data_IF_822432832140
#
_entry.id   IF_822432832140
#
_cell.length_a   1.000
_cell.length_b   1.000
_cell.length_c   1.000
_cell.angle_alpha   90.00
_cell.angle_beta   90.00
_cell.angle_gamma   90.00
#
_symmetry.space_group_name_H-M   'P 1'
#
loop_
_entity.id
_entity.type
_entity.pdbx_description
1 polymer ?
#
# COMPACT_ATOMS: atom_id res chain seq x y z
N UNK A 1 -69.39 12.50 4.88
CA UNK A 1 -69.00 11.83 4.43
C UNK A 1 -67.64 12.00 4.37
N UNK A 2 -66.87 11.82 5.54
CA UNK A 2 -65.31 12.81 5.94
C UNK A 2 -63.91 11.69 5.24
N UNK A 3 -63.51 12.10 3.79
CA UNK A 3 -62.38 10.93 3.55
C UNK A 3 -61.17 11.33 4.20
N UNK A 4 -60.48 10.35 5.05
CA UNK A 4 -59.34 10.20 5.47
C UNK A 4 -58.40 10.25 4.46
N UNK A 5 -57.27 11.49 4.06
CA UNK A 5 -56.13 11.01 3.66
C UNK A 5 -55.36 10.54 5.03
N UNK A 6 -54.55 9.77 4.92
CA UNK A 6 -53.60 8.54 5.24
C UNK A 6 -52.13 9.62 4.44
N UNK A 7 -51.61 10.22 5.24
CA UNK A 7 -50.21 10.66 5.16
C UNK A 7 -49.17 9.31 5.13
N UNK A 8 -48.62 8.61 4.04
CA UNK A 8 -47.47 7.54 3.96
C UNK A 8 -46.03 8.11 4.26
N UNK A 9 -45.51 8.33 5.29
CA UNK A 9 -44.20 9.00 5.47
C UNK A 9 -42.87 7.97 5.21
N UNK A 10 -42.85 7.90 3.88
CA UNK A 10 -41.54 7.16 3.71
C UNK A 10 -39.99 7.54 4.31
N UNK A 11 -39.72 6.88 5.36
CA UNK A 11 -38.16 7.05 5.67
C UNK A 11 -37.03 6.12 5.10
N UNK A 12 -36.66 7.15 3.78
CA UNK A 12 -35.14 6.61 3.31
C UNK A 12 -34.17 6.37 4.32
N UNK A 13 -34.07 5.42 4.23
CA UNK A 13 -32.48 4.71 5.51
C UNK A 13 -31.72 5.57 4.38
N UNK A 14 -30.58 6.42 5.51
CA UNK A 14 -29.48 6.82 4.36
C UNK A 14 -28.53 5.50 5.33
N UNK A 15 -27.84 4.64 3.70
CA UNK A 15 -27.20 3.91 4.56
C UNK A 15 -25.58 4.53 4.53
N UNK A 16 -25.27 5.73 5.31
CA UNK A 16 -23.75 6.13 5.74
C UNK A 16 -22.67 5.00 5.45
N UNK A 17 -22.54 5.02 4.11
CA UNK A 17 -21.31 3.77 3.94
C UNK A 17 -20.04 4.97 4.89
N UNK A 18 -19.54 3.97 5.75
CA UNK A 18 -18.43 4.27 6.71
C UNK A 18 -17.11 3.85 5.67
N UNK A 19 -16.67 4.68 4.94
CA UNK A 19 -15.52 4.90 3.87
C UNK A 19 -14.34 4.28 4.84
N UNK A 20 -13.82 3.35 5.58
CA UNK A 20 -12.55 3.98 6.61
C UNK A 20 -11.21 4.96 6.16
N UNK A 21 -11.59 5.78 5.82
CA UNK A 21 -10.00 6.79 5.46
C UNK A 21 -8.85 5.85 5.94
N UNK A 22 -8.23 5.13 5.09
CA UNK A 22 -6.85 4.45 5.82
C UNK A 22 -5.84 6.17 5.23
N UNK A 23 -5.33 6.64 6.16
CA UNK A 23 -4.38 8.03 6.17
C UNK A 23 -3.52 7.70 5.51
N UNK A 24 -3.79 8.18 4.57
CA UNK A 24 -2.59 7.82 3.09
C UNK A 24 -1.51 8.65 3.43
N UNK A 25 -0.35 8.30 4.01
CA UNK A 25 0.76 9.44 4.37
C UNK A 25 0.98 10.20 2.93
N UNK A 26 0.91 10.97 3.24
CA UNK A 26 1.17 12.42 2.03
C UNK A 26 2.24 12.28 1.65
N UNK A 27 2.20 12.30 0.30
CA UNK A 27 3.61 12.15 -0.60
C UNK A 27 4.36 10.61 -0.85
N UNK A 28 3.07 9.39 -0.68
CA UNK A 28 3.66 8.45 -0.71
C UNK A 28 1.97 7.70 -1.55
N UNK A 29 2.05 7.25 -2.80
CA UNK A 29 1.27 6.43 -3.75
C UNK A 29 1.65 5.12 -4.14
N UNK A 30 0.93 4.12 -4.06
CA UNK A 30 0.74 2.82 -4.43
C UNK A 30 -0.15 2.54 -4.75
N UNK A 31 -0.09 2.20 -6.42
CA UNK A 31 -0.91 1.74 -7.66
C UNK A 31 -0.70 0.60 -8.10
N UNK A 32 -1.21 -0.37 -7.83
CA UNK A 32 -1.38 -1.75 -8.77
C UNK A 32 -1.50 -1.56 -9.96
N UNK A 33 -0.78 -2.34 -10.65
CA UNK A 33 -0.81 -2.31 -11.91
C UNK A 33 -1.22 -3.98 -12.58
N UNK A 34 -0.95 -4.62 -11.86
CA UNK A 34 -1.06 -6.15 -12.32
C UNK A 34 -1.25 -6.95 -10.76
N UNK A 35 -2.96 -7.80 -10.98
CA UNK A 35 -2.47 -8.72 -10.07
C UNK A 35 -2.88 -9.99 -10.28
N UNK A 36 -2.41 -11.31 -9.87
CA UNK A 36 -2.80 -12.30 -10.67
C UNK A 36 -1.90 -13.87 -9.91
N UNK A 37 -2.57 -14.85 -9.74
CA UNK A 37 -2.03 -16.21 -9.45
C UNK A 37 -0.63 -16.55 -9.55
N UNK A 38 0.27 -16.81 -9.39
CA UNK A 38 1.69 -17.55 -8.95
C UNK A 38 1.26 -19.13 -9.04
N UNK A 39 2.63 -20.07 -9.36
CA UNK A 39 2.61 -21.16 -8.93
C UNK A 39 2.45 -21.70 -7.47
N UNK A 40 3.05 -20.91 -6.46
CA UNK A 40 2.50 -21.09 -5.14
C UNK A 40 1.18 -21.09 -4.51
N UNK A 41 0.63 -22.32 -4.15
CA UNK A 41 -0.68 -22.13 -3.69
C UNK A 41 -1.40 -21.61 -2.62
N UNK A 42 -1.80 -20.59 -2.76
CA UNK A 42 -2.33 -19.58 -1.74
C UNK A 42 -1.38 -17.97 -1.60
N UNK A 43 -0.48 -18.27 -2.30
CA UNK A 43 -0.11 -16.95 -2.83
C UNK A 43 -1.14 -16.19 -3.93
N UNK A 44 -0.45 -15.30 -4.58
CA UNK A 44 -0.86 -13.74 -5.55
C UNK A 44 0.45 -13.26 -5.59
N UNK A 45 0.69 -12.74 -6.88
CA UNK A 45 1.44 -11.38 -7.17
C UNK A 45 0.48 -10.31 -7.63
N UNK A 46 1.39 -9.25 -6.67
CA UNK A 46 0.70 -8.02 -7.00
C UNK A 46 2.34 -7.32 -8.10
N UNK A 47 1.81 -6.58 -8.70
CA UNK A 47 2.99 -5.26 -9.21
C UNK A 47 2.37 -3.83 -8.84
N UNK A 48 2.71 -3.37 -8.44
CA UNK A 48 2.03 -1.96 -8.16
C UNK A 48 3.72 -1.11 -8.36
N UNK A 49 3.36 0.47 -9.19
CA UNK A 49 3.81 1.49 -9.35
C UNK A 49 3.82 2.56 -8.23
N UNK A 50 4.78 2.60 -6.99
CA UNK A 50 5.28 3.09 -5.63
C UNK A 50 5.99 4.36 -6.45
N UNK A 51 5.11 5.23 -5.71
CA UNK A 51 5.94 6.87 -5.73
C UNK A 51 6.26 7.49 -4.27
N UNK A 52 7.65 8.21 -4.23
CA UNK A 52 7.37 8.61 -3.06
C UNK A 52 8.09 10.03 -2.99
N UNK A 53 7.52 11.21 -2.56
CA UNK A 53 7.82 12.35 -3.13
C UNK A 53 8.77 12.48 -2.07
N UNK A 54 9.76 13.99 -2.69
CA UNK A 54 10.84 14.44 -1.70
C UNK A 54 10.47 14.40 -0.20
N UNK A 55 11.34 14.33 0.47
CA UNK A 55 11.27 14.22 2.13
C UNK A 55 9.93 13.60 2.28
N UNK A 56 9.73 12.60 1.95
CA UNK A 56 7.91 11.41 2.77
C UNK A 56 8.55 10.23 2.64
N UNK A 57 7.92 9.75 3.23
CA UNK A 57 8.34 8.22 3.87
C UNK A 57 7.60 7.01 3.54
N UNK A 58 7.33 5.84 3.35
CA UNK A 58 5.74 4.73 3.39
C UNK A 58 5.25 4.56 5.00
N UNK A 59 6.30 5.12 6.15
CA UNK A 59 5.83 4.47 7.33
C UNK A 59 6.12 2.79 7.43
N UNK A 60 6.32 3.27 8.94
CA UNK A 60 6.72 1.52 9.32
C UNK A 60 5.43 0.35 9.08
N UNK A 61 5.64 -0.47 8.39
CA UNK A 61 4.69 -1.76 7.91
C UNK A 61 5.02 -2.87 7.66
N UNK A 62 4.53 -4.07 7.12
CA UNK A 62 4.62 -5.20 7.16
C UNK A 62 3.89 -5.76 5.80
N UNK A 63 4.32 -6.66 4.98
CA UNK A 63 3.65 -7.30 3.99
C UNK A 63 3.26 -8.74 4.19
N UNK A 64 1.89 -9.52 4.07
CA UNK A 64 1.53 -10.81 4.23
C UNK A 64 2.27 -11.52 3.40
N UNK A 65 3.79 -11.41 2.91
CA UNK A 65 4.89 -12.25 2.04
C UNK A 65 6.18 -11.33 1.25
N UNK A 66 6.34 -11.53 0.37
CA UNK A 66 7.85 -10.84 0.06
C UNK A 66 7.66 -9.79 -0.83
N UNK A 67 8.29 -8.60 -0.80
CA UNK A 67 8.53 -7.71 -1.54
C UNK A 67 10.14 -7.56 -2.74
N UNK A 68 9.58 -7.47 -3.86
CA UNK A 68 11.33 -7.23 -4.55
C UNK A 68 10.84 -5.98 -4.98
N UNK A 69 11.34 -5.44 -5.06
CA UNK A 69 11.29 -3.93 -5.18
C UNK A 69 12.55 -3.51 -6.74
N UNK A 70 12.61 -2.82 -7.25
CA UNK A 70 13.20 -2.24 -8.35
C UNK A 70 12.95 -0.77 -8.43
N UNK A 71 13.90 0.31 -8.33
CA UNK A 71 14.36 1.36 -8.49
C UNK A 71 14.56 2.17 -9.82
N UNK A 72 13.74 2.39 -10.12
CA UNK A 72 13.24 3.29 -11.51
C UNK A 72 13.64 4.58 -11.69
N UNK A 73 13.84 5.43 -10.53
CA UNK A 73 13.72 6.53 -10.67
C UNK A 73 14.47 7.13 -9.11
N UNK A 74 15.31 7.96 -8.95
CA UNK A 74 15.45 8.47 -7.82
C UNK A 74 16.62 7.75 -6.87
N UNK A 75 16.72 7.94 -5.32
CA UNK A 75 17.50 7.60 -4.24
C UNK A 75 16.30 7.18 -3.26
N UNK A 76 16.14 6.33 -2.96
CA UNK A 76 15.87 5.18 -1.44
C UNK A 76 16.52 5.02 -0.53
N UNK A 77 15.92 5.06 1.08
CA UNK A 77 17.08 4.58 2.16
C UNK A 77 15.38 3.17 2.57
N UNK A 78 15.94 2.28 2.83
CA UNK A 78 15.21 1.19 3.06
C UNK A 78 15.22 0.42 4.65
N UNK A 79 14.84 0.90 5.34
CA UNK A 79 15.34 0.30 7.00
C UNK A 79 14.30 -0.89 7.26
N UNK A 80 15.32 -1.92 7.41
CA UNK A 80 13.78 -3.16 8.11
C UNK A 80 14.53 -3.65 9.68
N UNK A 81 13.33 -3.41 10.63
CA UNK A 81 13.55 -3.93 11.82
C UNK A 81 14.47 -4.68 12.22
N UNK A 82 16.04 -4.61 12.86
CA UNK A 82 17.42 -5.15 12.97
C UNK A 82 18.39 -4.93 12.23
N UNK A 83 18.41 -4.18 10.86
CA UNK A 83 19.31 -4.39 10.37
C UNK A 83 19.49 -2.76 10.06
N UNK A 84 20.95 -2.31 9.60
CA UNK A 84 21.29 -1.20 9.16
C UNK A 84 20.54 -0.67 7.74
N UNK A 85 20.11 0.39 7.92
CA UNK A 85 19.56 1.06 6.86
C UNK A 85 20.40 1.22 5.45
N UNK A 86 19.58 0.95 4.87
CA UNK A 86 20.47 0.76 3.04
C UNK A 86 20.00 1.43 2.35
N UNK A 87 21.07 1.83 1.28
CA UNK A 87 20.29 3.24 0.11
C UNK A 87 20.65 2.59 -1.13
N UNK A 88 19.61 2.58 -2.00
CA UNK A 88 19.43 2.16 -3.09
C UNK A 88 19.20 3.06 -4.41
N UNK A 89 19.43 2.99 -5.61
CA UNK A 89 19.87 4.00 -6.67
C UNK A 89 18.93 3.45 -7.65
N UNK A 90 18.55 4.50 -8.68
CA UNK A 90 17.71 3.78 -9.83
C UNK A 90 19.31 2.78 -10.19
N UNK A 91 18.01 1.64 -10.96
CA UNK A 91 18.89 0.48 -11.49
C UNK A 91 19.24 -0.58 -10.45
N UNK A 92 19.06 -0.32 -9.12
CA UNK A 92 19.42 -1.20 -8.26
C UNK A 92 17.98 -2.01 -7.68
N UNK A 93 17.89 -2.98 -7.22
CA UNK A 93 17.03 -4.23 -6.57
C UNK A 93 17.20 -4.78 -4.95
N UNK A 94 15.94 -4.30 -4.75
CA UNK A 94 16.41 -5.24 -3.00
C UNK A 94 14.89 -5.33 -2.90
N UNK A 95 15.17 -6.95 -1.66
CA UNK A 95 13.91 -7.26 -1.16
C UNK A 95 13.66 -7.24 0.25
N UNK A 96 12.44 -7.20 1.01
CA UNK A 96 12.03 -7.51 2.06
C UNK A 96 11.56 -8.41 2.49
N UNK A 97 11.57 -9.57 3.37
CA UNK A 97 11.33 -10.72 3.60
C UNK A 97 9.79 -10.75 4.18
N UNK A 98 9.06 -11.70 3.81
CA UNK A 98 7.57 -11.08 4.44
C UNK A 98 7.68 -10.85 6.07
N UNK A 99 6.67 -10.48 6.50
CA UNK A 99 6.44 -10.45 7.48
C UNK A 99 7.40 -9.20 8.58
N UNK A 100 8.58 -8.90 7.60
CA UNK A 100 9.74 -7.86 8.40
C UNK A 100 8.67 -6.43 8.16
N UNK A 101 8.38 -5.94 9.55
CA UNK A 101 8.75 -4.23 9.49
C UNK A 101 9.85 -3.67 8.90
N UNK A 102 9.27 -3.01 8.05
CA UNK A 102 10.25 -2.10 7.71
C UNK A 102 9.66 -0.63 6.99
N UNK A 103 10.69 0.39 5.96
CA UNK A 103 10.23 1.87 5.90
C UNK A 103 11.14 2.11 4.93
N UNK A 104 10.55 2.57 3.65
CA UNK A 104 11.32 3.56 2.53
C UNK A 104 10.97 4.74 2.96
N UNK A 105 11.90 5.64 3.23
CA UNK A 105 11.90 7.20 2.43
C UNK A 105 13.01 7.50 1.61
N UNK A 106 12.45 8.49 1.02
CA UNK A 106 12.93 9.44 0.05
C UNK A 106 13.59 10.72 0.73
N UNK A 107 15.51 10.66 1.16
CA UNK A 107 15.78 11.90 1.78
C UNK A 107 16.21 12.79 0.70
N UNK A 108 15.99 12.54 -0.90
CA UNK A 108 16.95 13.08 -1.54
C UNK A 108 15.50 14.70 -2.24
N UNK A 109 15.95 15.24 -3.57
CA UNK A 109 15.22 16.03 -4.10
C UNK A 109 14.00 16.27 -5.11
N UNK A 110 14.57 14.67 -5.15
CA UNK A 110 13.38 14.04 -6.67
C UNK A 110 12.64 13.36 -6.39
N UNK A 111 11.62 13.23 -6.97
CA UNK A 111 10.80 11.66 -6.61
C UNK A 111 11.32 10.43 -6.42
N UNK A 112 10.80 9.73 -5.77
CA UNK A 112 11.57 7.70 -6.16
C UNK A 112 10.43 7.42 -6.79
N UNK A 113 10.63 6.49 -7.48
CA UNK A 113 9.45 5.38 -8.42
C UNK A 113 10.70 4.41 -8.41
N UNK A 114 9.58 3.73 -7.57
CA UNK A 114 9.60 1.65 -8.04
C UNK A 114 8.80 0.82 -8.40
N UNK A 115 9.06 -0.10 -9.13
CA UNK A 115 8.64 -1.57 -9.24
C UNK A 115 8.76 -2.04 -8.18
N UNK A 116 7.36 -2.03 -7.48
CA UNK A 116 7.24 -3.40 -6.17
C UNK A 116 6.46 -4.16 -6.40
N UNK A 117 6.93 -5.59 -6.55
CA UNK A 117 6.80 -6.65 -6.51
C UNK A 117 6.45 -7.26 -5.28
N UNK A 118 4.76 -7.92 -5.22
CA UNK A 118 4.68 -8.43 -4.05
C UNK A 118 4.25 -10.11 -4.34
N UNK A 119 4.79 -10.88 -3.81
CA UNK A 119 4.00 -12.08 -3.31
C UNK A 119 3.67 -12.48 -2.46
N UNK A 120 2.23 -12.26 -2.07
CA UNK A 120 1.58 -12.42 -0.70
C UNK A 120 0.72 -13.74 -0.60
N UNK A 121 -0.18 -13.67 0.61
CA UNK A 121 -1.40 -14.28 0.86
C UNK A 121 -2.03 -13.82 0.18
N UNK A 122 -2.92 -14.59 -0.44
CA UNK A 122 -4.37 -14.14 -1.12
C UNK A 122 -5.49 -13.68 0.20
N UNK A 123 -6.27 -12.51 -0.40
CA UNK A 123 -7.24 -11.95 0.90
C UNK A 123 -6.55 -11.29 1.66
N UNK A 124 -5.55 -11.09 1.98
CA UNK A 124 -4.90 -10.46 2.86
C UNK A 124 -4.53 -8.79 2.48
N UNK A 125 -4.38 -7.78 3.14
CA UNK A 125 -4.16 -6.51 3.24
C UNK A 125 -2.61 -6.45 2.24
N UNK A 126 -2.75 -5.45 1.54
CA UNK A 126 -1.10 -5.57 0.75
C UNK A 126 -0.49 -4.90 1.93
N UNK A 127 -0.46 -4.22 2.67
CA UNK A 127 0.38 -3.54 3.92
C UNK A 127 -0.41 -3.02 4.92
N UNK A 128 0.12 -3.32 5.96
CA UNK A 128 -0.34 -3.81 7.86
C UNK A 128 0.81 -2.51 8.59
N UNK A 129 0.05 -1.21 8.86
CA UNK A 129 0.82 -0.66 9.56
C UNK A 129 1.52 -0.95 10.30
N UNK A 130 2.85 -0.73 10.81
CA UNK A 130 3.39 -1.40 12.38
C UNK A 130 3.32 -0.43 13.63
N UNK A 131 3.86 -0.64 14.65
CA UNK A 131 3.98 0.42 15.78
C UNK A 131 5.78 0.53 15.57
#
# INVERSE_FOLDING_TARGET
MTMHRTHIWSLAAVVALAGGLLAQNSGVTRTPVYKGEVSVPGREAVVARVEIAPGSEAGRHTHPGDEISYVLEGEVDVTIDGQATQHFKAGDGFSIPGGKVHNARNNGKVPVKLAGIYVVEKGQPLATPAK
#
